data_IF_783273457000
#
_entry.id   IF_783273457000
#
_cell.length_a   1.000
_cell.length_b   1.000
_cell.length_c   1.000
_cell.angle_alpha   90.00
_cell.angle_beta   90.00
_cell.angle_gamma   90.00
#
_symmetry.space_group_name_H-M   'P 1'
#
loop_
_entity.id
_entity.type
_entity.pdbx_description
1 polymer ?
#
# COMPACT_ATOMS: atom_id res chain seq x y z
N UNK A 1 45.14 35.21 -13.35
CA UNK A 1 43.64 35.40 -12.23
C UNK A 1 44.10 35.36 -10.74
N UNK A 2 44.18 36.74 -10.17
CA UNK A 2 44.52 36.69 -8.97
C UNK A 2 43.07 36.32 -7.75
N UNK A 3 42.35 36.71 -8.17
CA UNK A 3 41.27 35.90 -7.34
C UNK A 3 40.64 34.63 -7.40
N UNK A 4 41.49 33.62 -7.93
CA UNK A 4 40.51 32.41 -8.68
C UNK A 4 40.39 31.46 -7.65
N UNK A 5 40.92 31.42 -6.20
CA UNK A 5 41.60 30.43 -5.45
C UNK A 5 39.90 31.48 -4.54
N UNK A 6 39.93 32.42 -4.36
CA UNK A 6 38.90 33.19 -3.53
C UNK A 6 37.19 32.61 -3.87
N UNK A 7 37.14 32.74 -5.04
CA UNK A 7 36.37 32.46 -5.78
C UNK A 7 35.90 30.74 -5.83
N UNK A 8 36.73 29.93 -5.69
CA UNK A 8 36.53 28.66 -5.60
C UNK A 8 36.36 28.46 -3.81
N UNK A 9 36.72 28.85 -3.31
CA UNK A 9 36.65 28.39 -1.71
C UNK A 9 35.03 28.78 -1.37
N UNK A 10 34.67 30.06 -2.10
CA UNK A 10 33.78 30.98 -2.09
C UNK A 10 32.40 29.69 -2.66
N UNK A 11 32.26 29.50 -4.13
CA UNK A 11 31.62 28.58 -4.68
C UNK A 11 31.57 27.04 -3.93
N UNK A 12 32.43 26.49 -3.49
CA UNK A 12 32.96 25.43 -2.55
C UNK A 12 32.04 25.42 -1.56
N UNK A 13 32.72 26.68 -0.44
CA UNK A 13 31.39 26.61 1.05
C UNK A 13 29.93 26.88 0.67
N UNK A 14 29.35 27.62 -0.66
CA UNK A 14 28.34 27.85 -0.85
C UNK A 14 27.93 26.31 -0.55
N UNK A 15 28.35 25.48 -1.98
CA UNK A 15 27.82 23.99 -2.29
C UNK A 15 27.87 23.13 -0.96
N UNK A 16 28.50 22.79 -0.39
CA UNK A 16 28.99 21.92 0.77
C UNK A 16 28.09 22.69 2.20
N UNK A 17 27.68 23.95 2.18
CA UNK A 17 26.48 24.12 3.36
C UNK A 17 25.48 23.63 2.57
N UNK A 18 24.81 23.99 1.50
CA UNK A 18 23.58 23.68 1.00
C UNK A 18 23.61 22.51 1.25
N UNK A 19 24.57 21.41 0.42
CA UNK A 19 24.71 19.80 0.56
C UNK A 19 24.10 19.44 2.40
N UNK A 20 25.32 19.81 3.21
CA UNK A 20 25.49 19.46 3.93
C UNK A 20 23.84 19.78 5.11
N UNK A 21 23.31 21.16 4.59
CA UNK A 21 21.85 21.45 5.11
C UNK A 21 21.01 20.58 4.98
N UNK A 22 20.97 20.20 3.46
CA UNK A 22 20.04 18.66 3.19
C UNK A 22 20.21 18.12 3.60
N UNK A 23 21.27 17.32 4.31
CA UNK A 23 21.40 15.99 4.86
C UNK A 23 21.26 15.83 6.03
N UNK A 24 21.35 17.14 6.45
CA UNK A 24 21.55 17.22 8.28
C UNK A 24 20.06 17.50 8.56
N UNK A 25 19.25 17.89 7.69
CA UNK A 25 17.71 18.01 7.61
C UNK A 25 16.93 16.82 7.62
N UNK A 26 17.04 16.29 6.36
CA UNK A 26 16.89 14.72 5.83
C UNK A 26 16.85 14.00 7.34
N UNK A 27 18.19 13.66 7.61
CA UNK A 27 18.93 12.65 8.84
C UNK A 27 17.79 13.18 9.87
N UNK A 28 17.76 14.52 10.45
CA UNK A 28 17.09 14.96 11.54
C UNK A 28 15.81 14.19 11.21
N UNK A 29 14.60 14.12 10.40
CA UNK A 29 13.68 13.93 10.33
C UNK A 29 13.23 12.99 9.95
N UNK A 30 14.24 11.93 9.64
CA UNK A 30 13.30 10.73 8.93
C UNK A 30 14.77 9.49 9.14
N UNK A 31 15.96 10.24 9.52
CA UNK A 31 16.85 9.21 9.61
C UNK A 31 17.27 8.50 11.33
N UNK A 32 16.50 8.94 12.02
CA UNK A 32 16.18 8.87 13.41
C UNK A 32 15.24 7.58 13.88
N UNK A 33 13.93 7.37 12.49
CA UNK A 33 13.36 7.29 13.04
C UNK A 33 12.94 5.23 13.26
N UNK A 34 12.84 5.05 14.22
CA UNK A 34 12.30 3.42 14.80
C UNK A 34 11.42 2.74 14.82
N UNK A 35 10.80 1.87 15.19
CA UNK A 35 9.28 1.43 15.64
C UNK A 35 8.98 2.17 16.99
N UNK A 36 7.58 1.96 16.56
CA UNK A 36 6.85 3.08 17.56
C UNK A 36 6.55 1.65 18.84
N UNK A 37 6.68 1.69 20.08
CA UNK A 37 6.15 0.55 20.86
C UNK A 37 4.65 1.35 21.52
N UNK A 38 3.76 0.72 21.28
CA UNK A 38 2.59 1.16 21.88
C UNK A 38 2.74 0.89 23.58
N UNK A 39 1.91 1.77 24.02
CA UNK A 39 1.83 1.37 25.68
C UNK A 39 0.67 0.67 26.30
N UNK A 40 -0.27 0.28 25.29
CA UNK A 40 -1.63 -0.51 25.67
C UNK A 40 -0.83 -1.79 25.27
N UNK A 41 -0.40 -2.40 24.67
CA UNK A 41 -0.35 -3.65 24.11
C UNK A 41 1.25 -4.21 24.31
N UNK A 42 2.16 -3.05 24.19
CA UNK A 42 3.46 -3.40 24.06
C UNK A 42 4.23 -3.83 22.94
N UNK A 43 2.89 -3.73 21.66
CA UNK A 43 3.24 -4.03 19.93
C UNK A 43 4.14 -2.70 19.67
N UNK A 44 5.19 -3.55 18.77
CA UNK A 44 5.95 -2.76 18.11
C UNK A 44 5.66 -2.17 16.28
N UNK A 45 5.38 -1.25 16.26
CA UNK A 45 5.10 -0.62 14.68
C UNK A 45 5.86 0.21 13.83
N UNK A 46 5.97 -0.30 12.39
CA UNK A 46 4.99 -1.13 11.88
C UNK A 46 5.82 -2.73 12.22
N UNK A 47 4.86 -3.31 12.00
CA UNK A 47 4.98 -5.10 12.17
C UNK A 47 5.80 -5.46 11.09
N UNK A 48 6.50 -6.51 11.11
CA UNK A 48 7.19 -7.18 9.63
C UNK A 48 6.33 -7.82 8.70
N UNK A 49 6.27 -7.82 7.63
CA UNK A 49 5.47 -8.87 6.68
C UNK A 49 6.05 -10.00 6.94
N UNK A 50 4.69 -10.83 6.68
CA UNK A 50 5.27 -12.98 6.69
C UNK A 50 5.62 -12.90 5.46
N UNK A 51 6.96 -14.00 5.49
CA UNK A 51 7.82 -14.61 3.99
C UNK A 51 6.64 -14.21 3.06
N UNK A 52 5.21 -14.67 2.91
CA UNK A 52 4.47 -14.87 1.96
C UNK A 52 3.57 -13.95 1.31
N UNK A 53 3.91 -12.41 2.21
CA UNK A 53 3.09 -11.44 1.95
C UNK A 53 4.99 -10.10 1.39
N UNK A 54 5.82 -10.84 2.05
CA UNK A 54 7.04 -10.56 0.88
C UNK A 54 7.21 -10.72 -0.44
N UNK A 55 6.98 -11.89 -0.30
CA UNK A 55 6.65 -12.57 -2.09
C UNK A 55 5.59 -12.03 -2.83
N UNK A 56 4.72 -11.63 -1.97
CA UNK A 56 3.08 -10.98 -2.43
C UNK A 56 3.28 -9.62 -2.93
N UNK A 57 4.57 -8.52 -2.40
CA UNK A 57 4.85 -7.30 -2.27
C UNK A 57 6.02 -7.35 -4.36
N UNK A 58 6.68 -8.44 -4.26
CA UNK A 58 7.56 -8.59 -5.06
C UNK A 58 6.48 -9.03 -6.15
N UNK A 59 5.46 -9.55 -6.27
CA UNK A 59 4.79 -9.68 -7.65
C UNK A 59 3.91 -8.12 -7.61
N UNK A 60 3.46 -7.91 -6.56
CA UNK A 60 2.80 -6.73 -6.66
C UNK A 60 3.38 -5.58 -7.35
N UNK A 61 4.97 -5.21 -7.46
CA UNK A 61 5.56 -4.55 -8.25
C UNK A 61 6.15 -4.98 -9.19
N UNK A 62 6.05 -6.00 -9.53
CA UNK A 62 6.31 -6.91 -11.16
C UNK A 62 4.86 -6.84 -11.74
N UNK A 63 4.40 -6.48 -11.30
CA UNK A 63 2.84 -6.48 -11.99
C UNK A 63 2.56 -4.74 -12.13
N UNK A 64 3.28 -3.97 -11.64
CA UNK A 64 3.06 -2.53 -12.12
C UNK A 64 1.84 -1.68 -11.13
N UNK A 65 1.40 -2.55 -10.21
CA UNK A 65 0.35 -2.07 -9.81
C UNK A 65 0.46 -0.72 -8.72
N UNK A 66 1.42 -0.43 -8.62
CA UNK A 66 1.72 0.94 -8.20
C UNK A 66 1.80 2.42 -9.05
N UNK A 67 2.02 2.43 -10.11
CA UNK A 67 1.17 2.89 -11.37
C UNK A 67 0.00 3.39 -11.53
N UNK A 68 -1.15 2.67 -11.13
CA UNK A 68 -2.22 2.97 -10.93
C UNK A 68 -3.18 2.98 -9.35
N UNK A 69 -2.49 1.97 -8.31
CA UNK A 69 -2.46 2.65 -6.72
C UNK A 69 -1.70 3.13 -6.19
N UNK A 70 -2.17 3.97 -5.28
CA UNK A 70 -1.30 4.68 -3.91
C UNK A 70 -1.02 4.31 -3.28
N UNK A 71 -0.52 3.61 -2.06
CA UNK A 71 -0.03 3.28 -0.97
C UNK A 71 0.52 4.52 0.00
N UNK A 72 -0.24 5.33 0.12
CA UNK A 72 0.21 7.03 0.99
C UNK A 72 -1.41 7.30 0.96
N UNK A 73 -2.01 7.18 2.88
CA UNK A 73 -3.43 7.80 2.50
C UNK A 73 -3.28 9.05 2.50
N UNK A 74 -3.89 9.91 2.31
CA UNK A 74 -3.55 11.53 2.74
C UNK A 74 -4.08 11.79 4.09
N UNK A 75 -3.48 12.76 4.91
CA UNK A 75 -4.21 13.50 6.13
C UNK A 75 -5.34 14.21 5.79
N UNK A 76 -6.13 14.19 6.65
CA UNK A 76 -6.86 15.34 6.74
C UNK A 76 -6.83 16.99 6.52
N UNK A 77 -7.35 17.59 5.45
CA UNK A 77 -7.72 18.77 4.89
C UNK A 77 -6.35 18.58 3.62
N UNK A 78 -6.08 17.23 3.30
CA UNK A 78 -4.77 16.80 2.32
C UNK A 78 -6.24 16.57 1.35
N UNK A 79 -6.64 16.41 0.92
CA UNK A 79 -8.29 15.57 0.09
C UNK A 79 -9.05 14.56 0.37
N UNK A 80 -9.82 13.66 -0.20
CA UNK A 80 -10.79 13.06 0.42
C UNK A 80 -10.51 11.38 1.08
N UNK A 81 -9.27 11.06 1.20
CA UNK A 81 -8.88 9.44 1.33
C UNK A 81 -9.87 9.07 2.46
N UNK A 82 -10.26 10.26 3.91
CA UNK A 82 -10.11 9.22 4.95
C UNK A 82 -11.84 9.44 4.97
N UNK A 83 -12.57 10.74 4.17
CA UNK A 83 -13.62 10.54 3.67
C UNK A 83 -13.69 9.39 2.54
N UNK A 84 -13.65 8.80 2.14
CA UNK A 84 -13.47 7.83 1.33
C UNK A 84 -13.61 6.27 1.82
N UNK A 85 -12.76 6.41 3.57
CA UNK A 85 -12.49 5.33 4.11
C UNK A 85 -11.41 4.41 3.60
N UNK A 86 -10.34 5.57 3.11
CA UNK A 86 -9.54 4.33 2.40
C UNK A 86 -8.18 4.11 3.52
N UNK A 87 -8.73 5.04 4.68
CA UNK A 87 -7.80 4.54 6.09
C UNK A 87 -8.35 5.31 7.15
N UNK A 88 -8.05 4.78 8.23
CA UNK A 88 -8.25 5.77 9.52
C UNK A 88 -7.59 6.92 9.62
N UNK A 89 -6.56 6.74 9.60
CA UNK A 89 -5.87 8.23 9.95
C UNK A 89 -4.99 8.14 8.25
N UNK A 90 -4.14 9.69 8.19
CA UNK A 90 -2.80 9.59 6.82
C UNK A 90 -2.53 8.74 7.30
N UNK A 91 -0.89 8.54 6.49
CA UNK A 91 0.26 7.49 6.60
C UNK A 91 1.60 8.39 6.88
N UNK A 92 2.27 8.30 8.26
CA UNK A 92 3.27 9.16 8.40
C UNK A 92 4.68 8.48 7.55
N UNK A 93 5.84 8.96 7.76
CA UNK A 93 7.01 8.47 7.51
C UNK A 93 7.24 6.85 7.94
N UNK A 94 6.95 6.89 9.28
CA UNK A 94 7.37 5.50 10.08
C UNK A 94 6.80 4.80 9.86
N UNK A 95 5.50 4.50 8.71
CA UNK A 95 5.12 3.50 8.27
C UNK A 95 5.53 2.64 7.30
N UNK A 96 6.84 3.21 6.99
CA UNK A 96 7.15 2.93 5.67
C UNK A 96 8.78 2.70 6.36
N UNK A 97 9.31 2.41 7.25
CA UNK A 97 10.79 2.14 8.12
C UNK A 97 11.38 0.36 8.01
N UNK A 98 10.28 -0.13 7.72
CA UNK A 98 11.04 -1.54 7.01
C UNK A 98 10.51 -1.82 5.54
N UNK A 99 10.32 -1.29 4.54
CA UNK A 99 10.03 -0.54 3.45
C UNK A 99 11.58 -0.51 3.10
N UNK A 100 12.24 -1.84 2.33
CA UNK A 100 13.29 -1.87 1.56
C UNK A 100 12.76 -0.56 0.16
N UNK A 101 11.71 -0.82 -0.19
CA UNK A 101 11.60 -0.33 -1.13
C UNK A 101 10.10 0.82 -0.60
N UNK A 102 10.06 1.91 -0.87
CA UNK A 102 8.83 2.19 -0.41
C UNK A 102 7.86 2.54 -1.69
N UNK A 103 6.48 2.18 -1.76
CA UNK A 103 5.42 2.05 -2.95
C UNK A 103 4.71 2.92 -2.74
N UNK A 104 4.53 4.03 -2.48
CA UNK A 104 3.53 5.36 -2.11
C UNK A 104 2.73 5.25 -3.72
N UNK A 105 3.18 5.23 -4.90
CA UNK A 105 2.86 5.68 -5.82
C UNK A 105 2.94 6.53 -6.73
N UNK A 106 2.51 7.01 -7.72
CA UNK A 106 2.49 8.05 -8.36
C UNK A 106 0.70 8.43 -8.67
N UNK A 107 0.25 7.76 -9.66
CA UNK A 107 -1.26 7.75 -9.70
C UNK A 107 -1.89 7.14 -9.00
N UNK A 108 -3.74 7.63 -8.83
CA UNK A 108 -4.76 7.33 -8.19
C UNK A 108 -5.72 7.12 -9.37
N UNK A 109 -5.34 6.04 -10.65
CA UNK A 109 -6.90 5.26 -11.38
C UNK A 109 -7.78 4.90 -10.35
N UNK A 110 -6.77 3.97 -9.59
CA UNK A 110 -7.48 2.82 -8.47
C UNK A 110 -7.76 3.38 -7.32
N UNK A 111 -8.27 2.77 -6.07
CA UNK A 111 -8.42 3.42 -4.77
C UNK A 111 -6.74 2.99 -4.10
N UNK A 112 -6.40 4.00 -3.15
CA UNK A 112 -5.08 3.80 -2.54
C UNK A 112 -5.45 2.45 -1.54
N UNK A 113 -4.25 1.70 -1.74
CA UNK A 113 -4.11 0.28 -1.27
C UNK A 113 -3.29 0.19 0.28
N UNK A 114 -2.74 1.27 0.71
CA UNK A 114 -2.53 1.32 2.30
C UNK A 114 -2.83 0.74 3.28
N UNK A 115 -4.18 0.94 3.41
CA UNK A 115 -5.08 0.37 4.49
C UNK A 115 -6.14 -0.97 4.09
N UNK A 116 -6.13 -0.94 2.24
CA UNK A 116 -6.61 -2.27 2.03
C UNK A 116 -7.08 -3.43 3.28
N UNK A 117 -6.15 -3.92 3.65
CA UNK A 117 -6.54 -4.96 4.10
C UNK A 117 -7.37 -4.65 5.42
N UNK A 118 -7.65 -3.32 5.70
CA UNK A 118 -8.27 -3.30 7.34
C UNK A 118 -9.72 -3.08 6.99
N UNK A 119 -9.94 -2.46 5.25
CA UNK A 119 -11.16 -2.36 4.67
C UNK A 119 -12.71 -3.16 5.31
N UNK A 120 -12.08 -4.91 5.17
CA UNK A 120 -13.26 -5.39 5.02
C UNK A 120 -13.70 -6.12 6.41
N UNK A 121 -13.32 -5.43 7.44
CA UNK A 121 -13.58 -5.48 8.51
C UNK A 121 -13.41 -6.78 9.03
N UNK A 122 -14.60 -7.46 9.60
CA UNK A 122 -14.71 -8.54 10.43
C UNK A 122 -14.67 -9.92 9.48
N UNK A 123 -14.48 -9.86 8.16
CA UNK A 123 -14.18 -10.58 7.07
C UNK A 123 -13.59 -11.66 7.50
N UNK A 124 -13.44 -13.10 7.17
CA UNK A 124 -12.33 -14.26 7.43
C UNK A 124 -11.07 -14.18 6.30
N UNK A 125 -10.25 -14.23 6.28
CA UNK A 125 -8.95 -14.38 5.67
C UNK A 125 -9.14 -14.91 4.51
N UNK A 126 -9.89 -16.13 4.69
CA UNK A 126 -10.19 -16.84 3.62
C UNK A 126 -11.01 -16.25 2.31
N UNK A 127 -12.33 -15.55 3.11
CA UNK A 127 -13.25 -14.89 2.26
C UNK A 127 -12.56 -13.75 1.51
N UNK A 128 -12.00 -12.89 2.36
CA UNK A 128 -10.88 -11.03 2.09
C UNK A 128 -10.26 -11.76 0.90
N UNK A 129 -9.37 -13.09 1.14
CA UNK A 129 -8.30 -13.62 -0.45
C UNK A 129 -9.12 -14.06 -1.87
N UNK A 130 -10.44 -14.09 -1.19
CA UNK A 130 -11.56 -14.86 -2.17
C UNK A 130 -11.90 -13.42 -3.30
N UNK A 131 -12.02 -12.57 -2.19
CA UNK A 131 -12.14 -11.12 -3.13
C UNK A 131 -11.00 -10.77 -3.79
N UNK A 132 -10.32 -10.65 -3.40
CA UNK A 132 -9.42 -10.07 -4.31
C UNK A 132 -8.76 -11.02 -5.23
N UNK A 133 -8.73 -12.50 -5.15
CA UNK A 133 -8.63 -13.05 -6.87
C UNK A 133 -9.91 -12.96 -7.49
N UNK A 134 -11.14 -12.76 -7.09
CA UNK A 134 -12.28 -12.15 -8.32
C UNK A 134 -11.75 -11.21 -8.73
N UNK A 135 -11.14 -10.05 -7.97
CA UNK A 135 -10.35 -8.71 -8.45
C UNK A 135 -9.70 -8.74 -9.23
N UNK A 136 -8.72 -9.76 -8.87
CA UNK A 136 -7.52 -10.37 -10.09
C UNK A 136 -7.55 -10.79 -11.33
N UNK A 137 -8.72 -11.77 -11.20
CA UNK A 137 -9.09 -12.78 -12.25
C UNK A 137 -10.09 -12.32 -13.59
N UNK A 138 -11.17 -12.06 -12.87
CA UNK A 138 -12.35 -10.80 -13.20
C UNK A 138 -12.66 -9.59 -12.58
N UNK A 139 -11.97 -8.57 -12.81
CA UNK A 139 -12.19 -6.81 -11.82
C UNK A 139 -13.66 -6.89 -12.36
N UNK A 140 -14.32 -6.85 -12.95
CA UNK A 140 -15.85 -6.09 -13.63
C UNK A 140 -16.86 -7.49 -12.94
N UNK A 141 -16.28 -8.23 -12.65
CA UNK A 141 -17.25 -9.45 -11.66
C UNK A 141 -17.38 -8.52 -10.02
N UNK A 142 -16.36 -7.81 -9.67
CA UNK A 142 -16.40 -6.97 -8.17
C UNK A 142 -16.57 -6.03 -8.12
N UNK A 143 -16.15 -5.08 -9.34
CA UNK A 143 -16.01 -3.37 -9.01
C UNK A 143 -16.80 -3.28 -11.15
N UNK A 144 -18.36 -3.10 -11.24
CA UNK A 144 -18.60 -3.14 -12.43
C UNK A 144 -18.21 -1.42 -12.73
N UNK A 145 -17.81 -1.44 -14.26
CA UNK A 145 -17.01 0.04 -14.73
C UNK A 145 -15.54 0.25 -14.18
N UNK A 146 -14.79 -0.71 -13.36
CA UNK A 146 -13.53 -0.34 -13.35
C UNK A 146 -12.72 -0.39 -14.39
N UNK A 147 -11.89 0.18 -14.19
CA UNK A 147 -10.30 0.21 -15.47
C UNK A 147 -9.25 -0.64 -15.13
N UNK A 148 -9.29 -1.13 -14.02
CA UNK A 148 -8.73 -2.20 -13.88
C UNK A 148 -8.51 -3.40 -14.79
N UNK A 149 -7.26 -3.74 -14.97
CA UNK A 149 -7.00 -5.06 -16.08
C UNK A 149 -7.00 -5.97 -15.51
N UNK A 150 -7.64 -7.03 -16.11
CA UNK A 150 -7.48 -8.64 -15.22
C UNK A 150 -6.26 -9.34 -15.67
N UNK A 151 -5.99 -9.77 -14.58
CA UNK A 151 -4.94 -10.60 -14.27
C UNK A 151 -5.04 -12.47 -14.05
N UNK A 152 -5.75 -12.69 -15.33
CA UNK A 152 -5.91 -14.11 -15.33
C UNK A 152 -5.10 -15.23 -15.68
N UNK A 153 -3.88 -14.58 -15.92
CA UNK A 153 -2.57 -15.66 -15.74
C UNK A 153 -1.74 -15.97 -14.55
N UNK A 154 -2.49 -15.15 -13.26
CA UNK A 154 -1.98 -15.88 -11.96
C UNK A 154 -3.15 -16.89 -11.64
N UNK A 155 -3.57 -17.21 -12.72
CA UNK A 155 -5.08 -18.04 -12.00
C UNK A 155 -4.42 -19.53 -13.08
N UNK A 156 -4.79 -20.71 -12.82
CA UNK A 156 -4.92 -22.03 -13.70
C UNK A 156 -6.25 -22.10 -13.60
N UNK A 157 -6.68 -23.03 -14.96
CA UNK A 157 -8.06 -23.22 -15.30
C UNK A 157 -7.73 -24.60 -15.98
N UNK A 158 -8.77 -25.20 -14.79
CA UNK A 158 -8.13 -26.83 -15.12
C UNK A 158 -9.96 -27.22 -14.75
N UNK A 159 -10.04 -29.04 -15.52
CA UNK A 159 -11.31 -29.47 -15.50
C UNK A 159 -11.49 -29.72 -14.29
N UNK A 160 -12.40 -29.85 -13.46
CA UNK A 160 -13.10 -30.45 -11.87
C UNK A 160 -12.78 -32.00 -12.52
N UNK A 161 -13.64 -32.71 -13.51
CA UNK A 161 -12.98 -34.28 -13.73
C UNK A 161 -13.85 -34.80 -12.96
N UNK A 162 -15.24 -34.48 -12.74
CA UNK A 162 -16.23 -35.57 -11.77
C UNK A 162 -14.94 -35.47 -10.23
N UNK A 163 -14.28 -34.60 -9.83
CA UNK A 163 -13.43 -34.60 -8.51
C UNK A 163 -14.35 -33.30 -8.28
N UNK A 164 -14.20 -33.31 -6.26
CA UNK A 164 -14.03 -32.34 -5.77
C UNK A 164 -13.69 -30.95 -6.17
N UNK A 165 -14.24 -30.17 -6.09
CA UNK A 165 -13.83 -28.64 -6.89
C UNK A 165 -12.31 -28.51 -5.77
N UNK A 166 -11.13 -28.16 -6.18
CA UNK A 166 -9.66 -27.37 -5.73
C UNK A 166 -9.79 -26.90 -4.47
N UNK A 167 -9.19 -26.84 -3.24
CA UNK A 167 -9.79 -25.94 -2.18
C UNK A 167 -9.99 -24.83 -2.03
N UNK A 168 -9.21 -24.27 -3.12
CA UNK A 168 -8.98 -22.64 -3.74
C UNK A 168 -9.78 -22.70 -5.14
N UNK A 169 -10.42 -22.99 -5.07
CA UNK A 169 -11.22 -22.71 -6.67
C UNK A 169 -12.13 -21.36 -6.24
N UNK A 170 -12.16 -19.98 -7.49
CA UNK A 170 -12.93 -18.98 -7.22
C UNK A 170 -14.54 -19.90 -7.59
N UNK A 171 -15.36 -18.90 -6.81
CA UNK A 171 -16.73 -19.33 -7.13
C UNK A 171 -16.91 -17.88 -7.95
N UNK A 172 -16.95 -17.67 -9.28
CA UNK A 172 -17.06 -17.14 -10.24
C UNK A 172 -18.91 -16.63 -10.74
N UNK A 173 -19.36 -15.29 -10.83
CA UNK A 173 -21.00 -16.11 -11.10
C UNK A 173 -20.46 -15.96 -12.91
N UNK A 174 -21.99 -17.01 -13.38
CA UNK A 174 -21.75 -17.68 -14.39
C UNK A 174 -20.95 -16.65 -15.78
N UNK A 175 -21.55 -15.57 -15.60
CA UNK A 175 -20.99 -14.44 -16.74
C UNK A 175 -19.30 -14.82 -17.19
N UNK A 176 -18.58 -14.84 -15.79
CA UNK A 176 -16.72 -14.79 -15.88
C UNK A 176 -16.70 -16.38 -15.76
N UNK A 177 -17.49 -17.08 -15.18
CA UNK A 177 -16.95 -18.91 -15.23
C UNK A 177 -16.60 -19.44 -16.29
N UNK A 178 -15.25 -19.94 -16.68
CA UNK A 178 -14.55 -20.38 -17.77
C UNK A 178 -15.04 -21.23 -18.24
N UNK A 179 -16.06 -21.71 -17.87
CA UNK A 179 -16.88 -22.98 -18.45
C UNK A 179 -17.34 -23.97 -17.39
N UNK A 180 -18.60 -24.52 -18.46
CA UNK A 180 -19.20 -26.12 -17.43
C UNK A 180 -17.98 -27.23 -17.20
N UNK A 181 -17.99 -27.61 -16.08
CA UNK A 181 -17.12 -28.40 -15.60
C UNK A 181 -15.65 -28.00 -15.12
N UNK A 182 -14.97 -26.67 -15.43
CA UNK A 182 -14.06 -25.85 -15.18
C UNK A 182 -13.75 -25.22 -14.12
N UNK A 183 -12.73 -25.49 -13.48
CA UNK A 183 -12.40 -24.52 -12.20
C UNK A 183 -11.16 -23.54 -13.19
N UNK A 184 -11.00 -22.75 -11.83
CA UNK A 184 -10.36 -21.64 -11.63
C UNK A 184 -9.44 -21.42 -10.07
N UNK A 185 -8.31 -21.77 -10.25
CA UNK A 185 -7.57 -21.89 -8.88
C UNK A 185 -6.24 -20.58 -9.11
N UNK A 186 -5.77 -19.93 -8.13
CA UNK A 186 -4.75 -19.26 -8.15
C UNK A 186 -3.67 -19.74 -7.55
N UNK A 187 -3.13 -19.50 -8.96
CA UNK A 187 -1.23 -19.75 -8.73
C UNK A 187 -0.72 -19.57 -7.08
N UNK A 188 0.19 -20.11 -6.77
CA UNK A 188 1.46 -19.36 -5.66
C UNK A 188 1.54 -17.87 -6.02
N UNK A 189 1.75 -17.07 -6.78
CA UNK A 189 2.04 -15.72 -7.01
C UNK A 189 0.54 -14.78 -7.18
N UNK A 190 -0.53 -15.53 -7.68
CA UNK A 190 -2.07 -14.50 -6.80
C UNK A 190 -1.93 -15.06 -5.32
N UNK A 191 -1.96 -16.33 -4.77
CA UNK A 191 -2.25 -16.13 -3.18
C UNK A 191 -1.03 -15.69 -2.78
N UNK A 192 0.56 -15.41 -2.72
CA UNK A 192 1.31 -14.11 -2.16
C UNK A 192 1.03 -12.89 -2.15
N UNK A 193 0.45 -12.34 -3.60
CA UNK A 193 -0.10 -11.23 -3.94
C UNK A 193 -0.94 -10.34 -2.73
N UNK A 194 -2.58 -11.61 -2.45
CA UNK A 194 -3.41 -11.67 -1.98
C UNK A 194 -3.17 -11.39 -0.29
N UNK A 195 -2.17 -12.21 0.13
CA UNK A 195 -1.61 -11.88 1.56
C UNK A 195 -0.71 -10.40 1.26
N UNK A 196 0.08 -10.12 0.37
CA UNK A 196 0.18 -9.00 0.60
C UNK A 196 -0.59 -7.59 0.66
N UNK A 197 -1.40 -7.47 -0.02
CA UNK A 197 -2.85 -6.67 0.33
C UNK A 197 -3.31 -6.94 1.53
N UNK A 198 -3.19 -7.94 1.82
CA UNK A 198 -3.98 -8.32 3.43
C UNK A 198 -3.42 -8.05 4.50
N UNK A 199 -1.79 -8.07 4.30
CA UNK A 199 -1.19 -7.70 5.24
C UNK A 199 -1.13 -5.81 5.48
N UNK A 200 -1.57 -5.35 4.48
CA UNK A 200 -1.37 -3.85 4.21
C UNK A 200 -2.54 -2.97 5.45
N UNK A 201 -2.34 -3.08 6.42
CA UNK A 201 -3.09 -2.78 7.48
C UNK A 201 -2.42 -2.26 8.84
N UNK A 202 -2.37 -0.51 8.41
CA UNK A 202 -1.35 0.35 9.77
C UNK A 202 -3.51 0.53 10.31
N UNK A 203 -3.73 -0.13 11.41
CA UNK A 203 -4.31 -0.15 12.28
C UNK A 203 -4.11 0.32 13.45
N UNK A 204 -2.71 0.95 13.71
CA UNK A 204 -2.40 1.62 14.71
C UNK A 204 -1.99 3.16 15.07
N UNK A 205 -1.55 3.52 15.92
CA UNK A 205 -1.59 5.17 15.83
C UNK A 205 -0.26 5.04 16.45
N UNK A 206 0.17 6.83 15.89
CA UNK A 206 0.95 7.40 16.35
C UNK A 206 1.13 8.60 17.20
N UNK A 207 0.37 8.71 18.60
CA UNK A 207 0.09 10.03 18.71
C UNK A 207 0.81 11.38 19.07
N UNK A 208 2.01 11.40 18.93
CA UNK A 208 3.61 12.36 18.65
C UNK A 208 3.18 12.71 16.96
N UNK A 209 2.77 11.67 16.22
CA UNK A 209 2.81 12.37 14.96
C UNK A 209 1.53 12.62 14.32
N UNK A 210 0.55 12.68 15.31
CA UNK A 210 -0.60 13.09 14.81
C UNK A 210 -0.85 14.33 15.35
N UNK A 211 -0.47 14.84 16.57
CA UNK A 211 -0.55 16.28 16.81
C UNK A 211 0.35 17.12 16.02
N UNK A 212 1.63 16.34 15.26
CA UNK A 212 2.28 17.55 14.26
C UNK A 212 2.02 17.69 13.13
N UNK A 213 0.85 16.85 12.51
CA UNK A 213 -0.07 16.45 11.41
C UNK A 213 -1.26 17.37 11.48
N UNK A 214 -1.74 17.77 12.75
CA UNK A 214 -3.10 18.10 12.89
C UNK A 214 -3.20 19.86 11.77
N UNK A 215 -4.17 19.05 11.51
CA UNK A 215 -4.99 20.83 10.05
C UNK A 215 -4.98 21.60 11.41
N UNK A 216 -4.57 23.00 10.66
CA UNK A 216 -4.78 23.89 11.07
C UNK A 216 -6.13 23.82 11.36
N UNK A 217 -6.26 25.06 12.88
CA UNK A 217 -7.68 25.35 13.11
C UNK A 217 -8.54 26.00 12.01
N UNK A 218 -9.71 25.83 11.50
CA UNK A 218 -10.60 26.46 10.49
C UNK A 218 -10.77 27.97 11.38
N UNK A 219 -10.37 29.10 10.35
CA UNK A 219 -10.79 30.69 10.98
C UNK A 219 -12.33 30.22 10.46
N UNK A 220 -13.45 30.44 11.69
CA UNK A 220 -14.57 30.66 11.48
C UNK A 220 -14.42 32.13 10.21
N UNK A 221 -15.19 31.75 8.99
CA UNK A 221 -15.62 33.35 8.82
C UNK A 221 -16.54 34.09 9.48
N UNK A 222 -15.83 35.12 9.84
CA UNK A 222 -17.14 35.88 10.57
C UNK A 222 -18.05 36.74 9.65
N UNK A 223 -18.93 36.36 9.83
CA UNK A 223 -20.30 36.87 8.78
C UNK A 223 -20.44 38.52 9.34
#
# INVERSE_FOLDING_TARGET
>A
MKNGLTLFLGVFATLALSWAGLLLTAHRQIGGLGQFKDPADETLYPQPLSGLADQGRLVYQDLGCVTCHTQQVRHEGFGSDLARKWGERGSYARDYIRDQTVLIGQNRLGPDLRNVGARLGEAKPAEYAEWFYKLLYAPQSVAKGTNMPAHPFLFDVHPVAGRQPSAHALTLPSKFAPGPGLEVVPTARAVALAAYLQSLKDSYDYPTERSRNAPAPHKEAGH
#
